data_IF_817416990470
#
_entry.id   IF_817416990470
#
_cell.length_a   1.000
_cell.length_b   1.000
_cell.length_c   1.000
_cell.angle_alpha   90.00
_cell.angle_beta   90.00
_cell.angle_gamma   90.00
#
_symmetry.space_group_name_H-M   'P 1'
#
loop_
_entity.id
_entity.type
_entity.pdbx_description
1 polymer ?
#
# COMPACT_ATOMS: atom_id res chain seq x y z
N UNK A 1 -10.81 2.51 -3.01
CA UNK A 1 -11.44 2.91 -4.88
C UNK A 1 -10.15 3.92 -4.98
N UNK A 2 -9.99 5.39 -4.11
CA UNK A 2 -9.48 6.56 -3.98
C UNK A 2 -8.06 6.53 -4.36
N UNK A 3 -7.36 5.60 -3.81
CA UNK A 3 -5.99 5.18 -3.78
C UNK A 3 -5.58 4.68 -5.16
N UNK A 4 -6.14 4.70 -6.29
CA UNK A 4 -5.59 4.22 -7.39
C UNK A 4 -5.73 5.44 -8.62
N UNK A 5 -6.79 5.90 -8.44
CA UNK A 5 -7.14 7.19 -9.19
C UNK A 5 -6.10 8.00 -8.45
N UNK A 6 -5.55 8.13 -7.31
CA UNK A 6 -4.27 9.53 -6.51
C UNK A 6 -3.62 8.88 -7.49
N UNK A 7 -3.01 7.81 -7.21
CA UNK A 7 -1.29 6.84 -8.13
C UNK A 7 -1.42 7.16 -9.49
N UNK A 8 -2.73 6.61 -10.17
CA UNK A 8 -3.01 7.20 -11.55
C UNK A 8 -2.58 8.82 -11.81
N UNK A 9 -2.84 9.84 -10.64
CA UNK A 9 -2.76 10.98 -11.37
C UNK A 9 -1.57 11.66 -11.08
N UNK A 10 -0.53 11.17 -9.68
CA UNK A 10 0.52 11.01 -9.36
C UNK A 10 1.17 10.60 -10.62
N UNK A 11 1.37 9.22 -11.48
CA UNK A 11 1.74 9.03 -12.52
C UNK A 11 1.52 9.38 -13.90
N UNK A 12 0.77 10.12 -13.90
CA UNK A 12 0.53 11.30 -14.99
C UNK A 12 1.55 12.58 -14.61
N UNK A 13 1.61 13.22 -13.39
CA UNK A 13 2.31 14.37 -12.90
C UNK A 13 3.28 13.90 -13.18
N UNK A 14 3.67 12.83 -13.12
CA UNK A 14 5.53 12.40 -12.91
C UNK A 14 6.00 11.95 -14.30
N UNK A 15 4.95 11.64 -15.44
CA UNK A 15 5.32 11.67 -17.10
C UNK A 15 5.42 13.01 -17.37
N UNK A 16 4.24 13.98 -17.23
CA UNK A 16 4.38 15.43 -17.65
C UNK A 16 6.19 15.95 -16.76
N UNK A 17 6.59 15.98 -15.69
CA UNK A 17 7.77 16.37 -15.17
C UNK A 17 9.01 15.83 -16.22
N UNK A 18 8.83 14.32 -16.19
CA UNK A 18 10.12 13.47 -17.44
C UNK A 18 9.96 13.97 -18.61
N UNK A 19 8.60 14.40 -19.16
CA UNK A 19 8.66 15.17 -20.48
C UNK A 19 9.41 16.92 -20.79
N UNK A 20 9.23 17.02 -20.30
CA UNK A 20 9.39 18.91 -19.68
C UNK A 20 11.37 18.69 -19.43
N UNK A 21 11.07 17.68 -18.56
CA UNK A 21 12.85 17.61 -18.23
C UNK A 21 13.76 17.16 -19.48
N UNK A 22 13.32 16.14 -19.88
CA UNK A 22 13.95 15.44 -21.30
C UNK A 22 14.19 16.98 -22.12
N UNK A 23 12.60 17.25 -22.78
CA UNK A 23 13.01 18.66 -23.62
C UNK A 23 14.18 19.17 -23.25
N UNK A 24 13.80 19.85 -21.99
CA UNK A 24 14.62 21.09 -21.30
C UNK A 24 16.23 20.38 -21.69
N UNK A 25 16.64 19.49 -20.76
CA UNK A 25 18.16 18.73 -21.02
C UNK A 25 18.43 18.56 -22.00
N UNK A 26 17.71 18.07 -23.34
CA UNK A 26 18.23 17.76 -24.68
C UNK A 26 18.49 19.06 -25.55
N UNK A 27 17.47 19.89 -24.86
CA UNK A 27 17.49 21.63 -25.66
C UNK A 27 19.15 21.88 -25.19
N UNK A 28 19.24 21.69 -23.62
CA UNK A 28 20.25 21.94 -23.35
C UNK A 28 21.96 21.77 -24.30
N UNK A 29 21.70 20.13 -23.79
CA UNK A 29 22.84 19.91 -24.56
C UNK A 29 22.94 19.84 -25.91
N UNK A 30 21.97 19.85 -26.99
CA UNK A 30 21.82 19.99 -28.49
C UNK A 30 22.75 20.85 -29.11
N UNK A 31 23.86 19.88 -29.22
CA UNK A 31 24.81 20.36 -30.43
C UNK A 31 24.12 21.09 -31.88
N UNK A 32 24.87 22.29 -32.20
CA UNK A 32 24.47 23.32 -33.44
C UNK A 32 25.05 21.86 -34.99
N UNK A 33 23.62 21.58 -35.56
CA UNK A 33 23.31 21.25 -36.62
C UNK A 33 24.01 21.85 -37.83
N UNK A 34 25.29 21.66 -38.04
CA UNK A 34 25.80 22.53 -39.54
C UNK A 34 25.57 21.18 -40.70
N UNK A 35 25.40 21.49 -42.02
CA UNK A 35 24.86 21.72 -43.28
C UNK A 35 26.51 21.49 -43.76
N UNK A 36 27.10 20.29 -44.63
CA UNK A 36 28.18 19.93 -45.13
C UNK A 36 28.62 21.19 -46.06
N UNK A 37 27.43 21.89 -46.91
CA UNK A 37 27.41 23.05 -47.78
C UNK A 37 27.77 24.42 -47.09
N UNK A 38 27.70 24.54 -45.78
CA UNK A 38 28.43 25.92 -44.97
C UNK A 38 29.23 25.80 -44.65
N UNK A 39 30.12 26.31 -45.48
CA UNK A 39 32.12 26.83 -44.90
C UNK A 39 32.35 26.10 -43.75
N UNK A 40 32.51 24.62 -43.12
CA UNK A 40 33.20 24.49 -42.05
C UNK A 40 33.95 24.90 -41.33
N UNK A 41 34.89 25.14 -42.20
CA UNK A 41 36.54 24.77 -42.14
C UNK A 41 37.14 26.51 -41.64
N UNK A 42 36.01 27.07 -41.98
CA UNK A 42 36.25 28.68 -41.47
C UNK A 42 35.42 29.32 -40.20
N UNK A 43 34.47 28.29 -39.83
CA UNK A 43 33.71 28.32 -38.35
C UNK A 43 34.23 27.45 -37.17
N UNK A 44 34.77 26.56 -37.64
CA UNK A 44 35.09 25.29 -36.63
C UNK A 44 37.08 26.23 -36.23
N UNK A 45 37.31 26.72 -36.87
CA UNK A 45 38.40 27.82 -36.26
C UNK A 45 37.97 28.80 -35.50
N UNK A 46 37.25 29.85 -34.93
CA UNK A 46 36.72 30.70 -33.95
C UNK A 46 36.74 29.60 -32.69
N UNK A 47 37.23 30.17 -31.68
CA UNK A 47 36.98 29.46 -30.49
C UNK A 47 35.69 29.23 -29.93
N UNK A 48 34.99 30.52 -29.95
CA UNK A 48 33.70 29.85 -29.95
C UNK A 48 33.01 28.73 -30.34
N UNK A 49 33.03 27.85 -31.22
CA UNK A 49 32.79 27.03 -32.29
C UNK A 49 33.07 25.79 -31.58
N UNK A 50 34.78 25.82 -31.22
CA UNK A 50 35.77 25.05 -30.58
C UNK A 50 34.83 24.30 -29.26
N UNK A 51 34.65 25.28 -28.59
CA UNK A 51 33.85 24.93 -27.14
C UNK A 51 32.94 24.02 -27.32
N UNK A 52 31.56 24.30 -28.36
CA UNK A 52 31.06 22.98 -28.30
C UNK A 52 31.28 21.89 -29.14
N UNK A 53 32.16 22.01 -29.60
CA UNK A 53 32.65 20.19 -29.93
C UNK A 53 33.56 19.76 -28.92
N UNK A 54 33.69 20.24 -28.12
CA UNK A 54 34.19 18.66 -27.15
C UNK A 54 32.94 18.67 -25.69
N UNK A 55 32.09 19.01 -26.32
CA UNK A 55 31.09 18.39 -25.30
C UNK A 55 30.70 16.80 -25.34
N UNK A 56 31.09 15.98 -24.27
CA UNK A 56 30.49 14.67 -24.72
C UNK A 56 29.20 14.04 -25.17
N UNK A 57 29.63 12.86 -25.74
CA UNK A 57 28.46 12.03 -26.69
C UNK A 57 26.84 12.17 -25.83
N UNK A 58 25.98 13.16 -26.41
CA UNK A 58 24.89 13.05 -25.90
C UNK A 58 23.80 11.56 -26.05
N UNK A 59 24.24 10.77 -26.82
CA UNK A 59 23.60 9.69 -27.04
C UNK A 59 22.94 8.85 -25.63
N UNK A 60 23.38 9.13 -25.01
CA UNK A 60 22.96 8.33 -23.65
C UNK A 60 21.99 8.89 -22.55
N UNK A 61 22.39 10.61 -22.85
CA UNK A 61 21.21 11.73 -22.51
C UNK A 61 19.65 10.90 -22.49
N UNK A 62 19.46 11.08 -24.04
CA UNK A 62 17.85 10.94 -24.78
C UNK A 62 17.63 9.59 -24.35
N UNK A 63 18.41 8.74 -24.31
CA UNK A 63 18.08 6.98 -24.04
C UNK A 63 17.83 6.85 -22.67
N UNK A 64 18.58 7.61 -22.11
CA UNK A 64 18.10 7.57 -20.09
C UNK A 64 16.46 8.05 -20.11
N UNK A 65 16.19 9.12 -20.58
CA UNK A 65 15.32 9.77 -20.84
C UNK A 65 13.69 9.13 -21.64
N UNK A 66 14.18 8.00 -22.86
CA UNK A 66 13.01 7.58 -23.15
C UNK A 66 13.06 6.40 -22.61
N UNK A 67 13.84 5.43 -21.76
CA UNK A 67 13.69 5.00 -20.52
C UNK A 67 12.62 4.81 -19.92
N UNK A 68 13.04 5.85 -18.91
CA UNK A 68 12.07 6.54 -18.12
C UNK A 68 10.89 6.62 -18.59
N UNK A 69 10.53 7.51 -19.27
CA UNK A 69 8.90 7.72 -19.92
C UNK A 69 8.55 6.37 -20.35
N UNK A 70 9.20 5.80 -21.38
CA UNK A 70 8.58 4.23 -21.44
C UNK A 70 8.23 2.76 -21.05
N UNK A 71 8.70 3.88 -18.94
CA UNK A 71 8.71 2.99 -17.95
C UNK A 71 7.59 3.59 -17.56
N UNK A 72 7.19 5.06 -17.12
CA UNK A 72 6.07 5.52 -16.58
C UNK A 72 5.10 5.25 -17.26
N UNK A 73 4.94 5.48 -18.93
CA UNK A 73 3.76 4.87 -19.65
C UNK A 73 3.43 3.55 -19.31
N UNK A 74 4.57 2.41 -19.46
CA UNK A 74 3.70 1.22 -18.93
C UNK A 74 3.13 1.03 -17.52
N UNK A 75 3.66 1.74 -16.79
CA UNK A 75 2.95 1.67 -15.44
C UNK A 75 1.77 2.47 -15.22
N UNK A 76 1.14 3.51 -16.49
CA UNK A 76 0.38 4.32 -16.39
C UNK A 76 -0.52 3.27 -17.14
N UNK A 77 -0.62 2.27 -18.16
CA UNK A 77 -1.59 1.29 -19.01
C UNK A 77 -1.98 -0.01 -17.80
N UNK A 78 -1.03 -0.57 -16.65
CA UNK A 78 -0.97 -1.46 -15.89
C UNK A 78 -2.13 -0.72 -14.84
N UNK A 79 -1.94 0.81 -14.38
CA UNK A 79 -2.99 1.45 -13.84
C UNK A 79 -4.28 1.52 -14.69
N UNK A 80 -4.31 1.99 -15.26
CA UNK A 80 -5.63 2.12 -16.56
C UNK A 80 -6.26 0.46 -16.00
N UNK A 81 -5.35 -0.52 -16.59
CA UNK A 81 -5.85 -1.79 -16.52
C UNK A 81 -6.38 -1.93 -15.34
N UNK A 82 -6.00 -1.95 -14.21
CA UNK A 82 -6.38 -1.84 -12.79
C UNK A 82 -7.46 -1.23 -12.47
N UNK A 83 -8.34 -0.65 -13.02
CA UNK A 83 -8.83 0.26 -12.92
C UNK A 83 -10.68 -0.92 -12.82
N UNK A 84 -11.43 -0.37 -12.31
CA UNK A 84 -12.40 -1.50 -11.69
C UNK A 84 -13.32 -1.05 -12.76
N UNK A 85 -14.15 -2.02 -13.69
CA UNK A 85 -15.00 -1.79 -15.11
C UNK A 85 -15.85 -0.60 -14.60
N UNK A 86 -16.18 0.34 -15.25
CA UNK A 86 -17.30 1.73 -15.24
C UNK A 86 -18.82 0.65 -15.38
N UNK A 87 -18.59 -0.29 -15.15
CA UNK A 87 -20.09 -0.70 -15.85
C UNK A 87 -21.22 -0.96 -14.85
N UNK A 88 -20.21 -1.03 -13.97
CA UNK A 88 -21.61 -1.81 -12.68
C UNK A 88 -22.05 -0.08 -12.57
N UNK A 89 -23.80 -0.13 -13.36
CA UNK A 89 -24.57 1.57 -12.46
C UNK A 89 -24.36 1.24 -11.38
N UNK A 90 -25.05 2.86 -10.86
CA UNK A 90 -24.46 3.23 -9.16
C UNK A 90 -25.67 2.70 -8.68
N UNK A 91 -27.08 1.88 -9.57
CA UNK A 91 -27.73 1.27 -8.48
C UNK A 91 -27.26 -0.31 -7.70
N UNK A 92 -26.41 -1.16 -9.26
CA UNK A 92 -25.97 -1.97 -8.99
C UNK A 92 -24.96 -2.22 -7.65
N UNK A 93 -24.20 -1.46 -7.67
CA UNK A 93 -23.02 -1.18 -7.08
C UNK A 93 -23.63 -0.73 -5.54
N UNK A 94 -24.97 0.06 -5.11
CA UNK A 94 -25.60 0.00 -4.02
C UNK A 94 -26.09 -1.18 -3.38
N UNK A 95 -27.15 -1.68 -4.74
CA UNK A 95 -27.59 -3.77 -4.17
C UNK A 95 -26.55 -4.14 -3.80
N UNK A 96 -25.19 -4.25 -4.51
CA UNK A 96 -24.62 -5.05 -4.04
C UNK A 96 -23.81 -4.69 -2.41
N UNK A 97 -23.58 -3.00 -2.11
CA UNK A 97 -23.12 -2.97 -0.66
C UNK A 97 -24.20 -3.55 0.65
N UNK A 98 -25.75 -3.16 -0.43
CA UNK A 98 -26.80 -3.58 0.91
C UNK A 98 -26.74 -4.87 1.05
N UNK A 99 -26.73 -5.79 0.02
CA UNK A 99 -26.39 -6.89 0.57
C UNK A 99 -24.97 -7.42 1.27
N UNK A 100 -23.94 -6.98 0.89
CA UNK A 100 -22.65 -7.10 1.97
C UNK A 100 -23.11 -6.35 3.23
N UNK A 101 -24.03 -5.46 4.21
CA UNK A 101 -23.89 -5.21 4.93
C UNK A 101 -25.09 -6.40 5.50
N UNK A 102 -26.30 -6.48 5.02
CA UNK A 102 -26.80 -7.80 5.32
C UNK A 102 -26.31 -8.87 5.83
N UNK A 103 -25.12 -9.40 5.31
CA UNK A 103 -24.38 -10.58 5.15
C UNK A 103 -23.32 -10.38 6.49
N UNK A 104 -22.97 -9.29 6.44
CA UNK A 104 -22.08 -8.62 7.53
C UNK A 104 -22.77 -8.84 8.98
N UNK A 105 -24.13 -8.11 9.00
CA UNK A 105 -25.05 -7.58 10.37
C UNK A 105 -24.92 -9.55 10.44
N UNK A 106 -25.01 -10.05 9.30
CA UNK A 106 -25.92 -11.67 9.82
C UNK A 106 -24.67 -12.55 10.53
N UNK A 107 -23.63 -12.13 9.85
CA UNK A 107 -22.46 -13.15 9.96
C UNK A 107 -21.80 -12.59 11.86
N UNK A 108 -22.47 -11.27 11.82
CA UNK A 108 -21.93 -10.96 13.49
C UNK A 108 -23.06 -11.36 14.40
N UNK A 109 -24.16 -11.70 14.33
CA UNK A 109 -25.20 -12.12 14.65
C UNK A 109 -24.46 -13.94 14.70
N UNK A 110 -24.34 -14.27 14.26
CA UNK A 110 -23.64 -15.69 14.42
C UNK A 110 -22.50 -15.27 15.18
N UNK A 111 -21.73 -14.83 15.31
CA UNK A 111 -20.65 -14.35 16.29
C UNK A 111 -20.86 -13.89 17.59
N UNK A 112 -21.91 -13.12 17.56
CA UNK A 112 -22.57 -12.79 19.08
C UNK A 112 -23.00 -14.49 19.53
N UNK A 113 -23.86 -14.92 18.87
CA UNK A 113 -24.21 -16.21 19.88
C UNK A 113 -23.24 -16.96 19.71
N UNK A 114 -22.62 -17.19 19.42
CA UNK A 114 -20.96 -17.81 19.59
C UNK A 114 -20.54 -17.24 20.92
N UNK A 115 -20.10 -15.78 21.12
CA UNK A 115 -19.25 -15.61 22.15
C UNK A 115 -20.24 -15.46 23.38
N UNK A 116 -21.87 -15.69 23.40
CA UNK A 116 -22.83 -15.36 24.17
C UNK A 116 -22.44 -16.94 25.17
N UNK A 117 -22.44 -18.22 23.96
CA UNK A 117 -22.12 -19.72 24.87
C UNK A 117 -20.62 -19.28 25.33
N UNK A 118 -19.68 -19.01 24.51
CA UNK A 118 -18.70 -19.20 25.11
C UNK A 118 -18.19 -18.58 26.69
N UNK A 119 -19.58 -17.55 27.10
CA UNK A 119 -18.96 -16.61 28.39
C UNK A 119 -19.81 -17.49 29.26
N UNK A 120 -21.25 -17.74 28.77
CA UNK A 120 -21.96 -18.83 29.69
C UNK A 120 -21.04 -20.11 30.57
N UNK A 121 -20.13 -20.77 29.41
CA UNK A 121 -19.59 -21.88 30.21
C UNK A 121 -18.22 -21.53 30.55
N UNK A 122 -17.75 -20.21 30.01
CA UNK A 122 -16.81 -19.99 31.26
C UNK A 122 -17.13 -19.09 32.71
N UNK A 123 -18.27 -18.86 33.31
CA UNK A 123 -18.89 -18.39 34.01
C UNK A 123 -19.61 -20.09 34.77
N UNK A 124 -19.90 -21.11 33.70
CA UNK A 124 -19.98 -22.16 34.47
C UNK A 124 -17.96 -22.90 35.14
N UNK A 125 -17.54 -22.70 34.09
CA UNK A 125 -15.88 -22.95 34.62
C UNK A 125 -15.51 -22.76 35.89
N UNK A 126 -16.24 -21.16 35.70
CA UNK A 126 -15.53 -20.31 36.77
C UNK A 126 -16.38 -20.34 38.20
N UNK A 127 -17.55 -21.04 38.18
CA UNK A 127 -18.62 -21.52 39.56
C UNK A 127 -17.87 -22.85 40.23
N UNK A 128 -17.60 -23.56 39.09
CA UNK A 128 -17.01 -24.67 39.25
C UNK A 128 -15.78 -24.80 40.45
N UNK A 129 -14.83 -23.84 39.48
CA UNK A 129 -13.28 -23.92 40.16
C UNK A 129 -13.58 -23.01 41.99
N UNK A 130 -14.71 -22.30 41.78
CA UNK A 130 -14.70 -21.37 43.33
C UNK A 130 -15.66 -22.74 44.17
N UNK A 131 -16.27 -23.37 43.87
CA UNK A 131 -16.58 -24.25 44.41
C UNK A 131 -15.92 -25.15 44.80
N UNK A 132 -14.51 -25.48 44.28
CA UNK A 132 -13.60 -26.66 44.68
C UNK A 132 -13.08 -25.82 45.73
N UNK A 133 -12.27 -24.76 45.55
CA UNK A 133 -11.66 -24.20 46.36
C UNK A 133 -12.38 -23.58 47.69
N UNK A 134 -13.75 -23.45 47.75
CA UNK A 134 -14.39 -23.41 48.87
C UNK A 134 -14.21 -24.48 49.76
N UNK A 135 -14.50 -25.94 48.80
CA UNK A 135 -14.51 -26.67 49.54
C UNK A 135 -13.21 -27.55 50.12
N UNK A 136 -11.64 -26.74 49.61
CA UNK A 136 -10.71 -27.36 49.93
C UNK A 136 -10.27 -26.21 51.34
N UNK A 137 -11.05 -25.14 51.15
CA UNK A 137 -10.69 -24.21 52.46
C UNK A 137 -11.39 -24.64 53.53
N UNK A 138 -12.64 -25.77 53.60
CA UNK A 138 -13.46 -26.06 54.40
C UNK A 138 -13.03 -27.03 55.08
N UNK A 139 -12.33 -28.03 54.29
CA UNK A 139 -11.77 -29.06 54.55
C UNK A 139 -10.87 -28.70 55.93
N UNK A 140 -9.71 -28.24 54.76
CA UNK A 140 -8.61 -27.56 55.75
C UNK A 140 -8.70 -27.05 57.32
N UNK A 141 -10.24 -26.01 57.17
CA UNK A 141 -10.43 -25.67 58.42
C UNK A 141 -10.75 -26.62 59.77
N UNK A 142 -11.63 -27.37 58.77
CA UNK A 142 -12.28 -28.74 59.58
C UNK A 142 -11.24 -29.58 60.12
N UNK A 143 -9.71 -30.12 59.02
CA UNK A 143 -8.83 -30.38 59.34
C UNK A 143 -8.17 -29.74 60.80
N UNK A 144 -8.11 -28.88 61.06
CA UNK A 144 -7.35 -27.97 61.72
C UNK A 144 -7.70 -27.67 63.09
N UNK A 145 -9.49 -27.64 62.88
CA UNK A 145 -10.27 -27.53 64.17
C UNK A 145 -9.73 -29.15 65.23
N UNK A 146 -10.21 -30.25 63.93
CA UNK A 146 -10.03 -31.85 64.51
C UNK A 146 -8.73 -31.76 65.48
N UNK A 147 -7.64 -31.74 64.63
CA UNK A 147 -6.32 -31.56 65.34
C UNK A 147 -6.03 -30.47 66.64
N UNK A 148 -7.23 -29.13 66.35
CA UNK A 148 -6.91 -28.87 67.76
C UNK A 148 -7.85 -29.55 68.96
N UNK A 149 -8.80 -30.25 68.75
CA UNK A 149 -9.49 -31.03 69.61
C UNK A 149 -8.83 -32.61 69.67
N UNK A 150 -7.95 -32.82 69.23
CA UNK A 150 -6.95 -34.39 69.48
C UNK A 150 -5.76 -33.72 70.01
N UNK A 151 -5.21 -32.93 69.56
CA UNK A 151 -3.61 -32.63 70.58
C UNK A 151 -3.97 -31.38 70.80
N UNK A 152 -4.70 -30.62 71.21
CA UNK A 152 -4.57 -29.30 72.13
C UNK A 152 -5.05 -29.54 74.28
N UNK A 153 -4.11 -30.21 74.29
CA UNK A 153 -4.09 -29.63 76.06
C UNK A 153 -2.86 -28.81 76.14
#
# INVERSE_FOLDING_TARGET
MADRLTELQDAINLQAENLCNAIGVIQQVAQPSFFADFNWASRSAKPEYQAFLQGQPPDDIGRNFAVVIARTARQLDALIGALPEEEASAELQRAAVQRLIEDYRSEGRKLARVTTRLEARLAGVRRFLNAIAQTQLTTQALEAEVYREFCGN
#
